data_IF_432440496642
#
_entry.id   IF_432440496642
#
_cell.length_a   1.000
_cell.length_b   1.000
_cell.length_c   1.000
_cell.angle_alpha   90.00
_cell.angle_beta   90.00
_cell.angle_gamma   90.00
#
_symmetry.space_group_name_H-M   'P 1'
#
loop_
_entity.id
_entity.type
_entity.pdbx_description
1 polymer ?
#
# COMPACT_ATOMS: atom_id res chain seq x y z
N UNK A 1 57.77 10.27 23.38
CA UNK A 1 56.73 9.54 22.43
C UNK A 1 55.39 9.92 22.77
N UNK A 2 54.71 10.82 21.82
CA UNK A 2 53.47 11.37 21.98
C UNK A 2 52.51 10.19 21.71
N UNK A 3 51.68 10.76 23.03
CA UNK A 3 50.12 9.26 23.18
C UNK A 3 49.37 9.61 21.70
N UNK A 4 49.07 8.64 20.73
CA UNK A 4 48.18 8.71 20.06
C UNK A 4 47.09 8.39 20.60
N UNK A 5 46.20 9.32 20.55
CA UNK A 5 44.41 9.51 21.40
C UNK A 5 43.97 9.26 20.17
N UNK A 6 43.16 7.30 20.61
CA UNK A 6 42.03 6.86 19.71
C UNK A 6 40.86 7.91 19.41
N UNK A 7 40.86 8.68 18.20
CA UNK A 7 39.97 9.41 17.88
C UNK A 7 39.00 8.38 18.05
N UNK A 8 37.67 8.74 18.86
CA UNK A 8 36.01 7.87 18.42
C UNK A 8 36.03 8.22 17.27
N UNK A 9 35.24 7.08 16.44
CA UNK A 9 34.44 7.20 15.14
C UNK A 9 33.13 8.05 15.32
N UNK A 10 33.22 9.02 15.10
CA UNK A 10 32.04 10.31 15.14
C UNK A 10 30.84 9.59 14.79
N UNK A 11 30.00 9.63 15.77
CA UNK A 11 28.51 8.86 15.34
C UNK A 11 28.09 8.65 13.58
N UNK A 12 28.08 8.11 12.81
CA UNK A 12 27.86 8.17 11.56
C UNK A 12 26.77 9.01 11.31
N UNK A 13 27.19 10.56 10.41
CA UNK A 13 25.55 11.15 10.50
C UNK A 13 24.63 9.84 9.69
N UNK A 14 23.46 9.50 10.37
CA UNK A 14 22.37 8.91 9.65
C UNK A 14 22.19 8.98 8.67
N UNK A 15 22.42 8.29 7.32
CA UNK A 15 22.25 8.76 6.36
C UNK A 15 20.42 8.51 5.86
N UNK A 16 20.15 10.23 4.90
CA UNK A 16 19.03 9.95 4.95
C UNK A 16 18.14 9.06 4.26
N UNK A 17 16.90 8.45 4.48
CA UNK A 17 16.43 7.62 4.30
C UNK A 17 16.14 7.78 3.07
N UNK A 18 16.63 7.05 2.20
CA UNK A 18 16.27 6.63 0.56
C UNK A 18 14.51 6.09 0.47
N UNK A 19 14.43 7.12 -0.66
CA UNK A 19 13.02 6.07 -1.24
C UNK A 19 13.38 5.48 -2.47
N UNK A 20 12.66 4.12 -2.11
CA UNK A 20 13.12 3.04 -3.32
C UNK A 20 12.64 3.35 -5.02
N UNK A 21 13.03 3.31 -5.63
CA UNK A 21 12.87 3.80 -7.46
C UNK A 21 11.42 2.95 -7.28
N UNK A 22 10.80 3.67 -8.42
CA UNK A 22 9.45 3.46 -8.78
C UNK A 22 9.08 1.75 -9.27
N UNK A 23 10.34 1.03 -10.20
CA UNK A 23 10.12 0.35 -10.89
C UNK A 23 10.09 -1.17 -9.65
N UNK A 24 10.92 -0.71 -8.49
CA UNK A 24 11.10 -1.82 -7.74
C UNK A 24 9.39 -1.77 -6.82
N UNK A 25 8.89 -0.05 -6.24
CA UNK A 25 7.92 -0.12 -5.86
C UNK A 25 6.79 -0.91 -6.51
N UNK A 26 6.49 -1.01 -8.14
CA UNK A 26 5.72 -1.90 -8.80
C UNK A 26 6.21 -3.08 -8.85
N UNK A 27 7.12 -3.77 -8.94
CA UNK A 27 7.19 -5.32 -9.08
C UNK A 27 6.82 -5.80 -7.43
N UNK A 28 7.29 -4.90 -6.53
CA UNK A 28 6.49 -4.86 -5.42
C UNK A 28 5.23 -5.18 -5.21
N UNK A 29 4.33 -4.01 -5.54
CA UNK A 29 2.80 -4.40 -5.98
C UNK A 29 2.38 -5.74 -6.57
N UNK A 30 3.28 -5.93 -7.65
CA UNK A 30 2.83 -6.60 -8.55
C UNK A 30 3.25 -8.20 -7.72
N UNK A 31 4.03 -8.24 -7.14
CA UNK A 31 4.25 -9.45 -6.15
C UNK A 31 3.31 -9.49 -5.06
N UNK A 32 2.86 -8.51 -4.11
CA UNK A 32 1.99 -8.66 -3.32
C UNK A 32 0.31 -8.92 -3.92
N UNK A 33 0.39 -8.58 -5.35
CA UNK A 33 -0.95 -8.88 -6.20
C UNK A 33 -1.26 -10.40 -6.33
N UNK A 34 0.23 -11.08 -6.58
CA UNK A 34 -0.02 -12.65 -6.65
C UNK A 34 -0.32 -13.17 -5.10
N UNK A 35 0.34 -13.10 -4.22
CA UNK A 35 0.16 -13.02 -2.99
C UNK A 35 -1.18 -12.95 -2.19
N UNK A 36 -2.12 -11.70 -2.87
CA UNK A 36 -3.05 -11.27 -2.71
C UNK A 36 -4.52 -12.06 -3.28
N UNK A 37 -4.13 -12.62 -4.62
CA UNK A 37 -4.82 -13.49 -5.54
C UNK A 37 -5.26 -14.74 -4.70
N UNK A 38 -3.96 -15.29 -3.56
CA UNK A 38 -4.32 -16.38 -2.69
C UNK A 38 -5.32 -16.23 -1.80
N UNK A 39 -4.76 -14.69 -1.07
CA UNK A 39 -5.63 -14.31 0.26
C UNK A 39 -7.22 -13.88 -0.72
N UNK A 40 -7.59 -13.45 -1.10
CA UNK A 40 -8.90 -13.39 -1.96
C UNK A 40 -9.78 -14.21 -2.52
N UNK A 41 -8.90 -15.64 -3.36
CA UNK A 41 -9.17 -16.97 -3.32
C UNK A 41 -10.16 -17.48 -2.05
N UNK A 42 -9.42 -17.23 -1.35
CA UNK A 42 -9.88 -18.04 0.38
C UNK A 42 -11.01 -17.37 0.87
N UNK A 43 -10.93 -15.55 0.83
CA UNK A 43 -11.93 -14.77 1.34
C UNK A 43 -13.35 -15.24 0.44
N UNK A 44 -12.99 -14.91 -0.46
CA UNK A 44 -13.94 -15.36 -1.57
C UNK A 44 -15.16 -17.19 -1.19
N UNK A 45 -13.99 -17.76 -0.99
CA UNK A 45 -14.73 -18.93 -0.54
C UNK A 45 -15.58 -18.89 0.46
N UNK A 46 -14.66 -18.61 1.28
CA UNK A 46 -15.65 -18.12 3.12
C UNK A 46 -16.93 -17.14 2.40
N UNK A 47 -16.71 -16.32 1.96
CA UNK A 47 -17.87 -15.52 1.17
C UNK A 47 -19.69 -16.66 0.65
N UNK A 48 -18.95 -17.34 -0.05
CA UNK A 48 -19.34 -17.90 -0.52
C UNK A 48 -20.44 -18.94 0.28
N UNK A 49 -19.57 -19.92 0.70
CA UNK A 49 -19.87 -20.40 2.30
C UNK A 49 -20.50 -20.01 3.37
N UNK A 50 -20.54 -18.94 3.65
CA UNK A 50 -21.60 -18.07 4.41
C UNK A 50 -22.57 -17.34 3.82
N UNK A 51 -22.51 -17.32 2.56
CA UNK A 51 -23.53 -16.82 2.08
C UNK A 51 -25.14 -16.85 2.11
N UNK A 52 -25.42 -18.30 2.67
CA UNK A 52 -26.76 -19.03 2.86
C UNK A 52 -26.88 -18.30 4.12
N UNK A 53 -26.31 -18.16 4.85
CA UNK A 53 -26.60 -17.89 6.89
C UNK A 53 -26.53 -16.29 6.79
N UNK A 54 -25.96 -15.28 5.74
CA UNK A 54 -26.06 -13.90 5.29
C UNK A 54 -27.50 -13.76 4.83
N UNK A 55 -27.69 -14.26 3.77
CA UNK A 55 -29.02 -14.53 3.50
C UNK A 55 -30.34 -14.36 4.53
N UNK A 56 -30.26 -15.57 5.52
CA UNK A 56 -31.07 -15.94 6.44
C UNK A 56 -31.10 -14.73 7.83
N UNK A 57 -30.06 -14.14 7.64
CA UNK A 57 -29.76 -13.08 8.33
C UNK A 57 -29.98 -11.43 7.50
N UNK A 58 -30.46 -11.35 6.68
CA UNK A 58 -30.89 -10.16 6.24
C UNK A 58 -29.55 -9.32 5.56
N UNK A 59 -28.69 -9.86 5.53
CA UNK A 59 -27.08 -9.34 5.30
C UNK A 59 -26.58 -9.59 4.11
N UNK A 60 -26.98 -9.88 3.08
CA UNK A 60 -26.80 -10.31 1.28
C UNK A 60 -27.17 -8.91 0.87
N UNK A 61 -26.81 -7.72 1.11
CA UNK A 61 -26.52 -6.47 0.25
C UNK A 61 -25.92 -7.09 -1.14
N UNK A 62 -26.19 -6.16 -2.13
CA UNK A 62 -25.85 -6.17 -3.68
C UNK A 62 -23.94 -5.57 -3.34
N UNK A 63 -23.79 -4.92 -2.36
CA UNK A 63 -21.95 -4.73 -2.00
C UNK A 63 -21.57 -5.18 -0.70
N UNK A 64 -22.29 -6.32 -0.47
CA UNK A 64 -21.69 -7.20 0.71
C UNK A 64 -20.47 -7.82 0.81
N UNK A 65 -20.22 -8.17 -0.85
CA UNK A 65 -19.40 -9.11 -1.42
C UNK A 65 -17.91 -8.08 -1.10
N UNK A 66 -18.38 -7.19 -1.62
CA UNK A 66 -17.27 -5.79 -2.09
C UNK A 66 -16.90 -5.57 -1.00
N UNK A 67 -17.65 -5.01 -0.01
CA UNK A 67 -17.56 -4.58 1.73
C UNK A 67 -16.68 -5.28 2.42
N UNK A 68 -17.12 -6.87 2.06
CA UNK A 68 -15.95 -8.19 2.92
C UNK A 68 -14.96 -8.01 2.36
N UNK A 69 -14.37 -8.04 0.65
CA UNK A 69 -13.04 -7.76 0.48
C UNK A 69 -12.38 -6.97 0.44
N UNK A 70 -12.84 -5.48 1.04
CA UNK A 70 -12.63 -4.29 1.17
C UNK A 70 -12.30 -4.20 2.57
N UNK A 71 -12.47 -5.25 3.33
CA UNK A 71 -12.27 -5.58 5.09
C UNK A 71 -11.20 -6.71 5.25
N UNK A 72 -11.13 -7.40 4.56
CA UNK A 72 -10.07 -8.50 4.37
C UNK A 72 -8.82 -8.22 4.11
N UNK A 73 -8.87 -7.17 3.14
CA UNK A 73 -7.37 -6.34 2.00
C UNK A 73 -7.04 -5.55 3.30
N UNK A 74 -8.39 -4.65 3.85
CA UNK A 74 -8.13 -3.26 5.42
C UNK A 74 -6.85 -4.38 6.11
N UNK A 75 -7.71 -5.52 6.51
CA UNK A 75 -6.97 -6.21 8.02
C UNK A 75 -5.82 -6.65 7.54
N UNK A 76 -5.38 -7.21 6.51
CA UNK A 76 -4.37 -8.00 5.93
C UNK A 76 -3.03 -6.73 5.82
N UNK A 77 -3.47 -5.76 5.04
CA UNK A 77 -2.34 -4.64 4.93
C UNK A 77 -1.84 -4.03 6.23
N UNK A 78 -3.31 -3.41 6.92
CA UNK A 78 -3.01 -2.76 8.19
C UNK A 78 -2.58 -3.32 9.54
N UNK A 79 -2.44 -5.12 9.31
CA UNK A 79 -2.22 -5.58 10.35
C UNK A 79 -0.41 -5.51 10.16
N UNK A 80 -0.09 -6.30 8.98
CA UNK A 80 1.24 -6.34 7.45
C UNK A 80 2.26 -5.35 8.21
N UNK A 81 1.43 -4.07 8.56
CA UNK A 81 2.50 -3.02 8.49
C UNK A 81 2.23 -2.29 9.57
N UNK A 82 1.46 -2.38 10.52
CA UNK A 82 1.50 -2.38 12.08
C UNK A 82 2.25 -2.95 12.78
N UNK A 83 2.44 -4.41 12.27
CA UNK A 83 3.55 -5.02 13.07
C UNK A 83 5.07 -5.15 12.48
N UNK A 84 5.13 -4.34 11.68
CA UNK A 84 6.89 -4.76 10.95
C UNK A 84 6.75 -3.36 9.99
N UNK A 85 6.00 -2.69 9.62
CA UNK A 85 6.17 -1.46 8.29
C UNK A 85 6.37 -2.73 7.17
N UNK A 86 5.78 -3.76 6.57
CA UNK A 86 6.22 -4.21 5.27
C UNK A 86 5.52 -5.65 5.37
N UNK A 87 4.77 -5.73 4.25
CA UNK A 87 3.98 -6.93 3.44
C UNK A 87 4.94 -8.21 3.49
N UNK A 88 4.68 -9.41 3.06
CA UNK A 88 5.68 -10.25 2.60
C UNK A 88 6.16 -9.57 1.16
N UNK A 89 5.87 -9.58 0.45
CA UNK A 89 6.34 -8.52 -0.73
C UNK A 89 7.30 -7.25 -0.26
N UNK A 90 7.43 -6.86 0.48
CA UNK A 90 7.71 -5.51 0.99
C UNK A 90 9.02 -6.30 1.70
N UNK A 91 9.06 -7.31 2.56
CA UNK A 91 10.59 -8.16 3.04
C UNK A 91 11.66 -8.31 1.63
N UNK A 92 10.97 -9.08 1.21
CA UNK A 92 11.62 -9.45 -0.37
C UNK A 92 12.41 -8.37 -0.85
N UNK A 93 11.51 -7.48 -1.09
CA UNK A 93 12.19 -5.92 -2.04
C UNK A 93 13.09 -5.27 -0.95
N UNK A 94 13.21 -5.73 0.09
CA UNK A 94 13.74 -4.92 1.08
C UNK A 94 13.32 -2.89 1.11
N UNK A 95 11.69 -3.40 1.37
CA UNK A 95 11.08 -1.77 0.98
C UNK A 95 10.50 -1.78 2.69
N UNK A 96 10.32 -0.88 3.12
CA UNK A 96 9.56 -0.82 5.02
C UNK A 96 8.88 0.68 4.86
N UNK A 97 8.01 0.44 4.76
CA UNK A 97 6.69 1.79 5.67
C UNK A 97 7.10 2.53 6.74
N UNK A 98 7.50 3.51 6.93
CA UNK A 98 7.68 4.04 8.24
C UNK A 98 7.02 5.38 8.07
N UNK A 99 6.57 5.40 9.59
CA UNK A 99 5.91 7.03 10.24
C UNK A 99 7.15 7.99 10.02
N UNK A 100 6.87 9.01 10.30
CA UNK A 100 7.49 10.27 10.09
C UNK A 100 8.84 10.09 11.28
N UNK A 101 8.54 9.81 12.15
CA UNK A 101 9.54 8.80 13.48
C UNK A 101 10.61 7.95 12.86
N UNK A 102 10.50 6.90 11.54
CA UNK A 102 11.37 5.96 11.66
C UNK A 102 10.57 4.64 12.10
N UNK A 103 9.62 4.93 12.58
CA UNK A 103 9.10 3.56 13.06
C UNK A 103 7.62 2.98 12.20
N UNK A 104 7.49 1.59 12.43
CA UNK A 104 6.10 1.03 11.77
C UNK A 104 4.80 2.22 11.68
N UNK A 105 3.98 2.45 11.00
CA UNK A 105 3.06 2.75 11.36
C UNK A 105 2.03 2.10 12.47
N UNK A 106 1.17 3.49 13.09
CA UNK A 106 -0.23 2.47 14.37
C UNK A 106 -0.91 2.69 13.16
N UNK A 107 -1.78 1.69 13.92
CA UNK A 107 -3.50 1.17 12.86
C UNK A 107 -4.38 2.64 12.49
N UNK A 108 -4.00 3.53 13.62
CA UNK A 108 -4.92 4.69 12.76
C UNK A 108 -3.93 5.02 11.25
N UNK A 109 -2.73 5.01 11.52
CA UNK A 109 -2.00 5.55 10.03
C UNK A 109 -2.36 4.39 9.00
N UNK A 110 -2.01 3.14 9.21
CA UNK A 110 -1.95 2.31 8.47
C UNK A 110 -3.22 2.19 7.79
N UNK A 111 -4.75 2.39 8.47
CA UNK A 111 -6.30 2.25 7.88
C UNK A 111 -6.04 3.51 6.99
N UNK A 112 -5.55 4.72 7.79
CA UNK A 112 -6.26 5.74 6.83
C UNK A 112 -4.94 5.78 5.64
N UNK A 113 -4.06 5.10 5.62
CA UNK A 113 -2.89 4.90 4.29
C UNK A 113 -4.07 3.89 3.40
N UNK A 114 -4.69 2.81 4.05
CA UNK A 114 -5.14 2.05 3.55
C UNK A 114 -6.43 2.69 2.26
N UNK A 115 -7.17 3.60 3.16
CA UNK A 115 -8.26 4.11 2.33
C UNK A 115 -8.00 5.10 1.38
N UNK A 116 -7.02 5.89 1.87
CA UNK A 116 -6.58 7.20 0.90
C UNK A 116 -5.69 6.38 -0.39
N UNK A 117 -4.96 5.11 -0.13
CA UNK A 117 -5.09 4.16 -1.87
C UNK A 117 -6.25 3.80 -2.07
N UNK A 118 -7.37 3.94 -2.45
CA UNK A 118 -8.64 3.83 -2.83
C UNK A 118 -8.90 5.29 -3.70
N UNK A 119 -8.63 6.15 -3.24
CA UNK A 119 -9.50 7.41 -3.54
C UNK A 119 -9.27 7.85 -4.92
N UNK A 120 -8.39 7.21 -5.76
CA UNK A 120 -8.17 6.98 -7.69
C UNK A 120 -9.55 6.72 -7.83
N UNK A 121 -10.66 5.69 -7.31
CA UNK A 121 -11.61 4.51 -7.70
C UNK A 121 -12.63 5.72 -7.72
N UNK A 122 -13.25 6.31 -6.97
CA UNK A 122 -14.63 7.45 -7.23
C UNK A 122 -14.31 8.21 -8.15
N UNK A 123 -13.33 8.79 -7.97
CA UNK A 123 -13.56 10.07 -9.89
C UNK A 123 -13.27 9.37 -11.26
N UNK A 124 -12.39 8.23 -11.13
CA UNK A 124 -12.58 7.14 -12.04
C UNK A 124 -13.58 6.56 -12.18
N UNK A 125 -14.07 5.79 -11.57
CA UNK A 125 -15.71 5.37 -11.45
C UNK A 125 -16.81 6.45 -12.03
N UNK A 126 -16.74 7.58 -11.43
CA UNK A 126 -18.05 8.44 -11.94
C UNK A 126 -17.81 9.23 -13.27
N UNK A 127 -16.45 9.50 -13.58
CA UNK A 127 -15.83 9.73 -15.19
C UNK A 127 -16.58 8.45 -16.19
N UNK A 128 -16.32 7.22 -15.79
CA UNK A 128 -16.57 6.14 -16.47
C UNK A 128 -18.32 6.52 -17.08
N UNK A 129 -18.87 6.61 -15.47
CA UNK A 129 -20.12 6.60 -15.75
C UNK A 129 -20.92 7.80 -15.95
N UNK A 130 -20.76 8.98 -16.05
CA UNK A 130 -21.33 10.34 -16.75
C UNK A 130 -20.90 10.05 -18.16
N UNK A 131 -19.56 9.26 -18.57
CA UNK A 131 -19.45 8.90 -20.20
C UNK A 131 -20.51 7.82 -20.96
N UNK A 132 -21.28 6.95 -19.69
CA UNK A 132 -21.73 6.04 -20.51
C UNK A 132 -21.24 4.97 -20.61
N UNK A 133 -19.84 4.73 -20.32
CA UNK A 133 -19.42 3.36 -20.73
C UNK A 133 -19.54 2.48 -19.91
N UNK A 134 -19.76 1.46 -20.37
CA UNK A 134 -19.79 0.08 -20.39
C UNK A 134 -18.46 -1.20 -20.50
N UNK A 135 -18.59 -1.96 -20.06
CA UNK A 135 -17.38 -2.91 -20.11
C UNK A 135 -15.91 -2.76 -19.95
N UNK A 136 -15.53 -3.13 -21.51
CA UNK A 136 -13.91 -2.45 -21.57
C UNK A 136 -13.41 -1.30 -21.51
N UNK A 137 -14.40 -0.19 -22.58
CA UNK A 137 -14.20 1.59 -22.12
C UNK A 137 -14.46 1.37 -20.44
N UNK A 138 -15.50 0.79 -19.85
CA UNK A 138 -14.98 1.38 -18.17
C UNK A 138 -13.71 1.16 -17.34
N UNK A 139 -13.37 -0.38 -18.02
CA UNK A 139 -12.30 -0.51 -17.35
C UNK A 139 -11.15 0.07 -17.73
N UNK A 140 -11.09 0.82 -19.39
CA UNK A 140 -10.16 1.73 -19.58
C UNK A 140 -9.64 2.83 -18.66
N UNK A 141 -10.84 3.52 -18.48
CA UNK A 141 -10.94 4.42 -17.65
C UNK A 141 -10.59 4.46 -16.12
N UNK A 142 -10.83 3.40 -15.33
CA UNK A 142 -10.34 2.78 -14.40
C UNK A 142 -8.79 2.40 -14.27
N UNK A 143 -8.56 2.34 -15.42
CA UNK A 143 -7.00 1.65 -15.59
C UNK A 143 -6.32 3.49 -15.53
N UNK A 144 -6.77 4.45 -16.68
CA UNK A 144 -6.00 5.82 -16.73
C UNK A 144 -5.89 6.45 -15.85
N UNK A 145 -7.30 5.95 -14.15
CA UNK A 145 -7.08 6.62 -13.43
C UNK A 145 -6.80 6.56 -11.99
N UNK A 146 -6.18 4.86 -12.11
CA UNK A 146 -5.30 4.30 -11.37
C UNK A 146 -3.63 4.87 -11.90
N UNK A 147 -3.06 5.01 -13.02
CA UNK A 147 -2.24 5.33 -13.63
C UNK A 147 -1.97 7.46 -13.71
N UNK A 148 -3.02 7.99 -13.62
CA UNK A 148 -2.96 9.01 -13.11
C UNK A 148 -2.61 9.11 -11.70
N UNK A 149 -2.79 8.52 -10.84
CA UNK A 149 -3.04 8.31 -9.35
C UNK A 149 -1.34 8.34 -8.85
N UNK A 150 -0.97 7.15 -9.78
CA UNK A 150 0.47 6.40 -9.75
C UNK A 150 1.70 7.59 -9.67
N UNK A 151 1.15 8.23 -11.10
CA UNK A 151 2.05 9.24 -11.11
C UNK A 151 1.98 10.74 -10.94
N UNK A 152 1.33 10.83 -10.03
CA UNK A 152 1.13 11.74 -8.90
C UNK A 152 2.34 11.65 -7.66
N UNK A 153 2.91 10.23 -7.61
CA UNK A 153 4.11 10.25 -6.84
C UNK A 153 5.26 11.28 -7.47
N UNK A 154 4.91 11.67 -9.00
CA UNK A 154 6.75 12.51 -9.81
C UNK A 154 6.56 13.81 -9.55
N UNK A 155 5.44 14.64 -8.64
CA UNK A 155 5.23 15.44 -8.50
C UNK A 155 5.59 16.24 -7.21
N UNK A 156 5.69 14.99 -5.86
CA UNK A 156 6.26 14.86 -5.02
C UNK A 156 7.89 14.98 -4.67
N UNK A 157 8.53 16.30 -4.48
CA UNK A 157 10.17 16.24 -4.28
C UNK A 157 10.56 14.81 -3.52
N UNK A 158 10.01 14.18 -2.82
CA UNK A 158 10.31 13.34 -1.99
C UNK A 158 10.12 12.03 -2.91
N UNK A 159 9.39 12.07 -4.09
CA UNK A 159 8.78 11.25 -4.77
C UNK A 159 8.34 9.64 -4.19
N UNK A 160 7.52 10.28 -3.19
CA UNK A 160 6.23 9.11 -2.17
C UNK A 160 5.10 9.24 -3.17
N UNK A 161 4.30 8.18 -2.68
CA UNK A 161 2.43 8.18 -3.32
C UNK A 161 2.44 9.27 -2.55
N UNK A 162 1.37 10.16 -3.20
CA UNK A 162 0.02 10.89 -2.31
C UNK A 162 -0.19 10.35 -0.91
N UNK A 163 -0.94 9.34 -1.12
CA UNK A 163 -1.49 8.43 0.06
C UNK A 163 -0.83 8.50 1.11
N UNK A 164 0.48 8.11 0.74
CA UNK A 164 1.95 7.74 2.06
C UNK A 164 1.63 9.04 2.45
N UNK A 165 2.20 10.01 1.99
CA UNK A 165 2.44 11.29 2.37
C UNK A 165 1.04 12.12 3.15
N UNK A 166 -0.51 12.06 2.35
CA UNK A 166 -1.34 12.13 3.67
C UNK A 166 -1.90 11.62 4.89
N UNK A 167 -1.34 9.92 4.59
CA UNK A 167 -1.17 9.13 6.27
C UNK A 167 0.05 9.46 7.02
N UNK A 168 1.14 10.48 6.85
CA UNK A 168 2.30 10.71 7.10
C UNK A 168 3.40 9.51 7.37
N UNK A 169 2.80 8.63 6.08
CA UNK A 169 3.81 7.42 6.12
C UNK A 169 5.14 7.71 5.02
N UNK A 170 5.95 6.74 4.63
CA UNK A 170 6.92 7.32 3.63
C UNK A 170 7.66 5.64 3.49
N UNK A 171 7.74 5.47 1.92
CA UNK A 171 8.44 3.76 1.98
C UNK A 171 10.13 3.76 1.96
N UNK A 172 10.73 3.47 2.35
CA UNK A 172 12.24 3.40 2.71
C UNK A 172 12.95 2.34 2.22
N UNK A 173 13.83 2.69 1.61
CA UNK A 173 14.67 1.37 1.12
C UNK A 173 16.01 1.03 2.51
N UNK A 174 15.78 -0.40 3.00
CA UNK A 174 16.72 -1.05 3.79
C UNK A 174 17.97 -1.59 2.90
N UNK A 175 18.22 -1.35 2.14
CA UNK A 175 19.37 -2.19 1.30
C UNK A 175 20.61 -1.41 1.73
N UNK A 176 21.69 -2.14 2.31
CA UNK A 176 22.94 -1.37 2.61
C UNK A 176 23.32 -0.34 1.48
N UNK A 177 23.85 1.45 1.77
CA UNK A 177 24.78 1.90 1.01
C UNK A 177 25.47 1.54 0.51
N UNK A 178 26.06 0.54 -0.35
CA UNK A 178 27.39 0.65 -1.67
C UNK A 178 27.65 1.69 -1.40
N UNK A 179 28.90 2.31 -0.53
CA UNK A 179 30.15 3.45 -0.41
C UNK A 179 31.24 2.89 -1.81
#
# INVERSE_FOLDING_TARGET
>A
MPAVTPAFPSPSAASAPRTPPLRRRLLCMLYDGVLLFGVLMLASAVYVGARPLLQQAGLDHPYARQAWIFVVLALYFSWFWQRSGQTLAMQTWRIRLENRAGHAPGWTQALLRYVLAWLWLPPAAAVGHALGLTKGPFLGVLAVGLLIWMSLAWLDPRRQFLHDRLAGTRLTDLRPQQS
#
